data_IF_908452030991
#
_entry.id   IF_908452030991
#
_cell.length_a   1.000
_cell.length_b   1.000
_cell.length_c   1.000
_cell.angle_alpha   90.00
_cell.angle_beta   90.00
_cell.angle_gamma   90.00
#
_symmetry.space_group_name_H-M   'P 1'
#
loop_
_entity.id
_entity.type
_entity.pdbx_description
1 polymer ?
#
# COMPACT_ATOMS: atom_id res chain seq x y z
N UNK A 1 28.71 -21.65 -6.07
CA UNK A 1 27.53 -21.96 -7.07
C UNK A 1 26.74 -20.31 -6.93
N UNK A 2 26.87 -19.46 -8.73
CA UNK A 2 26.26 -18.40 -8.42
C UNK A 2 25.00 -17.71 -8.43
N UNK A 3 24.44 -17.21 -7.93
CA UNK A 3 23.27 -16.82 -8.00
C UNK A 3 22.61 -15.74 -8.92
N UNK A 4 21.96 -16.00 -9.87
CA UNK A 4 21.55 -15.59 -10.96
C UNK A 4 20.48 -14.00 -10.58
N UNK A 5 21.19 -13.34 -10.71
CA UNK A 5 20.54 -11.76 -10.59
C UNK A 5 19.17 -12.04 -10.95
N UNK A 6 18.35 -10.98 -9.76
CA UNK A 6 16.57 -11.43 -9.74
C UNK A 6 16.12 -10.71 -11.32
N UNK A 7 15.96 -11.58 -12.38
CA UNK A 7 15.58 -11.10 -13.68
C UNK A 7 13.93 -10.05 -13.57
N UNK A 8 14.16 -9.26 -13.62
CA UNK A 8 13.20 -7.73 -13.84
C UNK A 8 11.96 -8.70 -14.76
N UNK A 9 10.96 -8.94 -14.42
CA UNK A 9 9.78 -9.15 -15.10
C UNK A 9 9.10 -7.97 -15.63
N UNK A 10 9.41 -6.88 -15.15
CA UNK A 10 8.83 -5.36 -15.50
C UNK A 10 9.29 -3.93 -15.16
N UNK A 11 10.11 -4.41 -16.10
CA UNK A 11 11.27 -2.34 -16.68
C UNK A 11 12.05 -2.94 -17.87
N UNK A 12 11.55 -2.57 -18.69
CA UNK A 12 12.97 -1.76 -19.61
C UNK A 12 12.19 -0.37 -19.94
N UNK A 13 12.85 0.84 -19.22
CA UNK A 13 12.82 1.91 -19.74
C UNK A 13 13.20 1.49 -21.60
N UNK A 14 12.26 2.34 -22.27
CA UNK A 14 12.75 2.04 -23.57
C UNK A 14 14.13 3.39 -23.61
N UNK A 15 15.13 2.84 -24.32
CA UNK A 15 16.20 3.91 -24.45
C UNK A 15 15.77 4.82 -25.80
N UNK A 16 15.67 5.98 -24.97
CA UNK A 16 15.50 6.42 -25.88
C UNK A 16 17.09 7.45 -26.86
N UNK A 17 16.89 6.84 -27.52
CA UNK A 17 17.80 7.27 -28.81
C UNK A 17 18.11 9.19 -28.81
N UNK A 18 19.51 9.14 -28.70
CA UNK A 18 19.46 11.08 -28.87
C UNK A 18 19.53 11.48 -29.58
N UNK A 19 17.85 12.20 -29.76
CA UNK A 19 17.76 13.16 -30.50
C UNK A 19 18.30 14.21 -30.51
N UNK A 20 19.05 14.41 -32.07
CA UNK A 20 20.12 15.65 -32.65
C UNK A 20 19.19 17.10 -32.20
N UNK A 21 20.28 17.84 -31.69
CA UNK A 21 19.24 19.37 -31.27
C UNK A 21 19.55 19.83 -32.63
N UNK A 22 18.36 19.98 -33.08
CA UNK A 22 18.05 21.71 -33.87
C UNK A 22 17.86 22.81 -33.43
N UNK A 23 18.76 23.96 -34.06
CA UNK A 23 18.53 25.41 -33.05
C UNK A 23 17.50 25.73 -34.15
N UNK A 24 16.30 26.97 -33.50
CA UNK A 24 16.11 28.11 -34.33
C UNK A 24 15.12 28.26 -33.70
N UNK A 25 15.12 29.90 -33.66
CA UNK A 25 13.49 30.86 -33.24
C UNK A 25 12.71 30.82 -32.10
N UNK A 26 12.35 31.94 -31.66
CA UNK A 26 11.87 32.42 -31.19
C UNK A 26 10.69 32.61 -30.70
N UNK A 27 9.84 33.68 -30.16
CA UNK A 27 8.47 34.06 -30.20
C UNK A 27 7.78 33.76 -28.49
N UNK A 28 7.41 34.87 -27.92
CA UNK A 28 6.32 35.04 -26.67
C UNK A 28 5.25 34.04 -27.28
N UNK A 29 4.21 33.31 -25.80
CA UNK A 29 3.21 33.20 -25.53
C UNK A 29 2.90 32.28 -24.31
N UNK A 30 2.54 33.60 -23.50
CA UNK A 30 2.77 33.20 -21.70
C UNK A 30 0.80 32.62 -21.34
N UNK A 31 0.66 31.91 -22.08
CA UNK A 31 -0.51 31.01 -22.35
C UNK A 31 -0.94 29.55 -22.33
N UNK A 32 -0.73 28.54 -21.05
CA UNK A 32 -1.22 27.45 -21.33
C UNK A 32 0.08 26.25 -20.09
N UNK A 33 -0.80 26.92 -19.03
CA UNK A 33 -0.03 26.13 -17.67
C UNK A 33 -1.11 25.29 -17.32
N UNK A 34 -2.30 24.51 -18.14
CA UNK A 34 -2.93 23.17 -17.97
C UNK A 34 -1.94 22.31 -18.50
N UNK A 35 -0.94 21.69 -17.95
CA UNK A 35 0.05 20.66 -18.33
C UNK A 35 -0.90 19.69 -17.83
N UNK A 36 -1.61 18.63 -18.09
CA UNK A 36 -2.49 17.20 -17.79
C UNK A 36 -0.69 16.46 -17.83
N UNK A 37 -0.40 16.40 -16.46
CA UNK A 37 0.79 15.90 -15.59
C UNK A 37 0.91 14.18 -15.84
N UNK A 38 0.91 13.74 -17.69
CA UNK A 38 1.09 12.43 -17.82
C UNK A 38 1.99 11.44 -16.57
N UNK A 39 1.69 10.46 -16.44
CA UNK A 39 1.91 9.57 -15.62
C UNK A 39 3.72 9.38 -16.00
N UNK A 40 4.23 9.39 -15.18
CA UNK A 40 5.99 8.84 -15.67
C UNK A 40 5.28 7.61 -16.18
N UNK A 41 6.26 7.10 -17.88
CA UNK A 41 6.24 6.47 -18.68
C UNK A 41 6.40 5.14 -18.71
N UNK A 42 6.75 4.92 -17.55
CA UNK A 42 6.69 3.12 -16.73
C UNK A 42 5.70 2.99 -15.51
N UNK A 43 4.49 3.83 -15.12
CA UNK A 43 4.00 3.80 -14.02
C UNK A 43 2.98 2.85 -14.85
N UNK A 44 2.67 1.39 -13.58
CA UNK A 44 1.30 0.46 -14.35
C UNK A 44 0.74 0.71 -13.23
N UNK A 45 -0.29 2.25 -13.14
CA UNK A 45 -1.60 1.71 -12.52
C UNK A 45 -2.43 1.02 -12.71
N UNK A 46 -3.33 0.21 -11.90
CA UNK A 46 -3.98 -0.76 -11.66
C UNK A 46 -5.72 -0.17 -11.81
N UNK A 47 -5.70 1.14 -11.75
CA UNK A 47 -6.98 2.08 -12.04
C UNK A 47 -6.41 3.24 -12.81
N UNK A 48 -7.49 3.22 -13.89
CA UNK A 48 -6.83 4.56 -14.84
C UNK A 48 -7.87 5.90 -14.24
N UNK A 49 -7.34 6.91 -14.71
CA UNK A 49 -8.06 8.08 -14.20
C UNK A 49 -9.24 8.00 -14.12
N UNK A 50 -10.12 7.53 -14.94
CA UNK A 50 -11.71 7.55 -14.29
C UNK A 50 -11.87 6.34 -13.39
N UNK A 51 -11.12 5.90 -13.42
CA UNK A 51 -11.05 4.83 -11.46
C UNK A 51 -11.86 3.33 -11.99
N UNK A 52 -11.54 3.05 -13.44
CA UNK A 52 -11.83 1.92 -14.25
C UNK A 52 -10.72 0.84 -13.79
N UNK A 53 -10.66 -0.13 -13.79
CA UNK A 53 -9.90 -1.58 -13.53
C UNK A 53 -9.29 -1.89 -14.98
N UNK A 54 -8.11 -1.98 -14.80
CA UNK A 54 -7.12 -2.19 -16.15
C UNK A 54 -6.69 -3.67 -16.25
N UNK A 55 -7.76 -4.38 -15.93
CA UNK A 55 -7.24 -5.98 -15.82
C UNK A 55 -6.11 -6.09 -17.30
N UNK A 56 -6.72 -5.67 -18.60
CA UNK A 56 -6.11 -6.23 -20.01
C UNK A 56 -4.30 -5.77 -20.41
N UNK A 57 -4.22 -4.67 -19.21
CA UNK A 57 -3.01 -4.31 -19.13
C UNK A 57 -1.48 -5.21 -18.54
N UNK A 58 -2.07 -5.78 -16.90
CA UNK A 58 -1.56 -6.58 -16.21
C UNK A 58 -1.67 -7.90 -16.46
N UNK A 59 -2.70 -8.13 -17.40
CA UNK A 59 -2.84 -9.84 -17.25
C UNK A 59 -1.50 -10.64 -18.22
N UNK A 60 -0.80 -10.05 -19.45
CA UNK A 60 0.20 -10.50 -19.55
C UNK A 60 1.67 -10.94 -18.68
N UNK A 61 1.45 -10.34 -17.76
CA UNK A 61 2.33 -10.64 -16.55
C UNK A 61 2.22 -11.38 -15.17
N UNK A 62 0.38 -12.02 -15.40
CA UNK A 62 0.30 -13.09 -14.42
C UNK A 62 0.40 -14.21 -14.99
N UNK A 63 0.35 -16.01 -14.25
CA UNK A 63 0.40 -16.95 -15.03
C UNK A 63 -1.00 -17.79 -14.51
N UNK A 64 -0.93 -19.06 -14.64
CA UNK A 64 -2.16 -19.90 -13.96
C UNK A 64 -1.55 -20.09 -12.43
N UNK A 65 -0.47 -19.81 -12.50
CA UNK A 65 0.22 -20.14 -10.63
C UNK A 65 -1.01 -19.69 -9.92
N UNK A 66 -0.97 -20.83 -8.83
CA UNK A 66 -2.31 -21.16 -8.07
C UNK A 66 -1.54 -20.72 -6.44
N UNK A 67 0.35 -21.11 -6.06
CA UNK A 67 0.91 -20.84 -5.63
C UNK A 67 1.27 -19.41 -5.27
N UNK A 68 1.06 -18.64 -5.03
CA UNK A 68 1.47 -16.96 -5.19
C UNK A 68 1.16 -16.06 -3.23
N UNK A 69 1.44 -15.04 -3.37
CA UNK A 69 0.88 -14.46 -2.15
C UNK A 69 0.76 -12.57 -3.15
N UNK A 70 -0.32 -12.16 -1.69
CA UNK A 70 -0.37 -10.61 -2.35
C UNK A 70 0.17 -9.90 -1.22
N UNK A 71 1.35 -9.05 -0.66
CA UNK A 71 0.91 -7.90 -0.09
C UNK A 71 0.77 -6.63 -0.74
N UNK A 72 -0.02 -5.90 0.24
CA UNK A 72 -0.47 -4.36 0.12
C UNK A 72 0.35 -3.78 0.73
N UNK A 73 0.52 -2.77 1.12
CA UNK A 73 0.75 -1.31 2.03
C UNK A 73 0.12 -0.31 1.32
N UNK A 74 -0.35 0.37 2.98
CA UNK A 74 -0.94 1.35 2.84
C UNK A 74 -0.19 2.17 4.67
N UNK A 75 -0.91 3.55 3.87
CA UNK A 75 -0.01 4.28 5.16
C UNK A 75 -0.09 5.87 4.67
N UNK A 76 0.02 6.74 5.45
CA UNK A 76 -0.17 8.57 5.69
C UNK A 76 1.50 8.85 4.60
N UNK A 77 1.08 10.05 4.11
CA UNK A 77 2.46 10.86 2.97
C UNK A 77 4.09 10.55 3.86
N UNK A 78 5.06 10.13 2.91
CA UNK A 78 6.37 10.02 4.08
C UNK A 78 6.70 8.74 4.84
N UNK A 79 5.60 7.64 5.14
CA UNK A 79 6.37 6.90 6.08
C UNK A 79 6.72 5.61 5.44
N UNK A 80 7.26 5.88 4.45
CA UNK A 80 8.39 4.80 3.54
C UNK A 80 7.63 3.69 2.92
N UNK A 81 6.18 3.65 2.23
CA UNK A 81 5.40 2.20 1.59
C UNK A 81 6.28 2.06 0.80
N UNK A 82 6.98 2.36 -0.14
CA UNK A 82 7.58 1.77 -1.08
C UNK A 82 9.14 1.58 -0.94
N UNK A 83 9.23 2.15 0.02
CA UNK A 83 10.74 1.77 0.46
C UNK A 83 10.93 0.39 1.11
N UNK A 84 9.71 0.25 2.00
CA UNK A 84 9.60 -0.91 2.68
C UNK A 84 9.10 -2.24 1.31
N UNK A 85 8.23 -1.73 0.39
CA UNK A 85 7.93 -2.75 -0.43
C UNK A 85 9.19 -2.95 -1.43
N UNK A 86 10.21 -1.89 -2.38
CA UNK A 86 11.21 -2.19 -2.46
C UNK A 86 12.30 -3.29 -1.59
N UNK A 87 12.02 -3.37 -0.53
CA UNK A 87 12.79 -4.51 0.04
C UNK A 87 12.01 -5.64 0.46
N UNK A 88 11.00 -5.71 -0.03
CA UNK A 88 10.11 -6.71 0.14
C UNK A 88 10.43 -7.61 -1.36
N UNK A 89 10.56 -6.82 -2.32
CA UNK A 89 10.94 -7.13 -3.41
C UNK A 89 12.61 -7.76 -3.44
N UNK A 90 13.25 -7.91 -2.47
CA UNK A 90 14.38 -8.21 -2.76
C UNK A 90 15.39 -7.03 -3.71
N UNK A 91 15.20 -5.74 -3.59
CA UNK A 91 16.01 -4.46 -4.16
C UNK A 91 17.24 -4.73 -3.87
N UNK A 92 18.31 -4.38 -4.42
CA UNK A 92 19.71 -4.24 -3.33
C UNK A 92 20.60 -3.09 -4.35
N UNK A 93 20.38 -1.78 -3.34
CA UNK A 93 21.05 -0.37 -3.46
C UNK A 93 21.95 -0.24 -3.70
N UNK A 94 23.00 -1.62 -3.66
CA UNK A 94 24.69 -1.59 -3.49
C UNK A 94 24.85 -1.69 -5.17
N UNK A 95 23.66 -2.28 -5.87
CA UNK A 95 24.26 -2.63 -7.30
C UNK A 95 23.89 -1.44 -8.14
N UNK A 96 25.35 -1.53 -8.89
CA UNK A 96 25.15 0.29 -9.63
C UNK A 96 24.35 0.01 -11.07
N UNK A 97 23.50 1.40 -11.62
CA UNK A 97 22.48 1.42 -12.28
C UNK A 97 20.97 0.46 -12.63
N UNK A 98 20.78 0.15 -11.05
CA UNK A 98 19.45 -0.49 -11.26
C UNK A 98 18.45 0.50 -10.53
N UNK A 99 17.54 0.45 -10.72
CA UNK A 99 16.58 1.48 -10.24
C UNK A 99 15.42 0.81 -9.05
N UNK A 100 14.79 1.29 -8.40
CA UNK A 100 14.14 0.42 -7.70
C UNK A 100 12.78 -0.07 -8.13
N UNK A 101 12.26 -0.71 -7.87
CA UNK A 101 10.98 -1.00 -8.67
C UNK A 101 10.06 -0.41 -8.03
N UNK A 102 9.55 0.00 -7.28
CA UNK A 102 9.09 1.35 -7.11
C UNK A 102 9.55 2.58 -6.38
N UNK A 103 9.17 3.37 -7.70
CA UNK A 103 9.85 4.97 -6.90
C UNK A 103 10.00 5.35 -5.88
N UNK A 104 10.62 6.43 -5.16
CA UNK A 104 11.19 6.44 -3.59
C UNK A 104 10.96 7.96 -3.79
N UNK A 105 9.92 8.83 -2.74
CA UNK A 105 10.11 10.19 -2.96
C UNK A 105 11.58 10.65 -2.53
N UNK A 106 12.25 11.44 -3.54
CA UNK A 106 13.41 12.40 -3.60
C UNK A 106 13.31 13.31 -2.68
N UNK A 107 14.41 14.16 -2.40
CA UNK A 107 14.67 15.00 -1.13
C UNK A 107 13.89 16.35 -1.65
N UNK A 108 13.77 16.47 -3.20
CA UNK A 108 13.23 17.46 -3.94
C UNK A 108 11.79 17.38 -4.08
N UNK A 109 11.33 16.42 -4.00
CA UNK A 109 9.88 15.83 -4.53
C UNK A 109 9.08 15.93 -2.76
N UNK A 110 10.24 16.14 -1.69
CA UNK A 110 9.78 16.42 -0.37
C UNK A 110 9.80 17.38 0.17
N UNK A 111 10.83 18.57 -0.37
CA UNK A 111 10.54 19.52 -0.33
C UNK A 111 9.59 20.94 -1.25
N UNK A 112 9.07 19.69 -2.00
CA UNK A 112 7.91 20.28 -2.74
C UNK A 112 6.44 20.26 -2.21
N UNK A 113 6.58 19.25 -1.24
CA UNK A 113 5.24 18.45 -0.51
C UNK A 113 4.27 17.90 -1.36
N UNK A 114 5.08 17.21 -2.36
CA UNK A 114 4.30 16.25 -3.39
C UNK A 114 4.09 14.97 -2.93
N UNK A 115 3.21 14.53 -3.79
CA UNK A 115 3.03 12.83 -3.43
C UNK A 115 3.82 11.86 -4.48
N UNK A 116 4.44 10.75 -4.25
CA UNK A 116 5.35 10.07 -5.13
C UNK A 116 4.27 9.16 -5.86
N UNK A 117 3.56 8.19 -5.60
CA UNK A 117 2.33 6.78 -5.78
C UNK A 117 1.10 7.90 -5.59
N UNK A 118 1.22 7.39 -7.49
CA UNK A 118 -0.34 7.59 -7.80
C UNK A 118 -1.10 6.30 -8.17
N UNK A 119 -1.95 6.27 -7.30
CA UNK A 119 -3.09 4.93 -7.83
C UNK A 119 -2.79 3.90 -7.16
N UNK A 120 -2.59 2.81 -7.60
CA UNK A 120 -2.47 1.46 -6.74
C UNK A 120 -1.37 1.03 -8.17
N UNK A 121 -0.47 0.89 -7.53
CA UNK A 121 0.54 0.38 -8.57
C UNK A 121 1.38 -1.36 -8.13
N UNK A 122 1.24 -2.28 -9.16
CA UNK A 122 1.51 -3.67 -8.06
C UNK A 122 3.07 -3.64 -9.10
N UNK A 123 3.73 -4.67 -8.69
CA UNK A 123 4.83 -5.78 -9.00
C UNK A 123 4.94 -6.65 -8.82
N UNK A 124 5.53 -7.55 -9.07
CA UNK A 124 5.70 -8.86 -9.40
C UNK A 124 6.89 -9.17 -9.36
N UNK A 125 7.57 -9.78 -8.32
CA UNK A 125 8.79 -10.73 -8.16
C UNK A 125 9.06 -11.74 -8.66
N UNK A 126 10.19 -12.08 -8.46
CA UNK A 126 10.74 -13.52 -9.47
C UNK A 126 10.03 -14.47 -8.49
N UNK A 127 9.77 -14.32 -7.39
CA UNK A 127 9.44 -15.55 -6.53
C UNK A 127 7.94 -15.62 -6.50
N UNK A 128 7.22 -14.61 -7.27
CA UNK A 128 5.78 -14.96 -7.61
C UNK A 128 5.46 -14.19 -6.39
N UNK A 129 5.09 -12.91 -5.89
CA UNK A 129 4.62 -12.16 -4.90
C UNK A 129 3.76 -11.22 -5.78
N UNK A 130 2.89 -10.98 -5.84
CA UNK A 130 2.56 -9.48 -6.15
C UNK A 130 2.37 -8.67 -5.10
N UNK A 131 3.16 -7.37 -5.06
CA UNK A 131 3.32 -6.39 -4.01
C UNK A 131 2.21 -5.36 -4.69
N UNK A 132 1.66 -4.67 -4.11
CA UNK A 132 0.76 -3.63 -4.17
C UNK A 132 0.98 -2.31 -3.61
N UNK A 133 1.65 -1.40 -3.93
CA UNK A 133 2.12 0.13 -3.73
C UNK A 133 0.81 0.74 -3.83
N UNK A 134 0.47 1.82 -2.77
CA UNK A 134 -0.98 2.66 -2.94
C UNK A 134 -0.81 3.80 -2.40
N UNK A 135 -1.06 5.12 -3.22
CA UNK A 135 -1.27 6.18 -3.26
C UNK A 135 -1.41 6.85 -1.48
N UNK A 136 -0.83 7.42 -0.81
CA UNK A 136 -0.64 7.93 0.50
C UNK A 136 -2.08 7.84 1.17
N UNK A 137 -2.83 7.26 2.17
CA UNK A 137 -4.18 8.36 2.56
C UNK A 137 -4.39 9.41 3.00
N UNK A 138 -5.23 9.72 3.32
CA UNK A 138 -5.24 11.15 3.84
C UNK A 138 -4.18 12.24 3.32
N UNK A 139 -3.72 12.49 2.51
CA UNK A 139 -2.51 13.11 1.48
C UNK A 139 -3.27 14.70 1.12
N UNK A 140 -2.47 15.69 2.16
CA UNK A 140 -3.34 17.07 1.44
C UNK A 140 -2.73 17.13 0.03
N UNK A 141 -1.63 16.83 -0.37
CA UNK A 141 -0.99 17.11 -1.70
C UNK A 141 -1.60 16.39 -2.97
N UNK A 142 -2.85 15.00 -2.64
CA UNK A 142 -2.92 14.17 -3.27
C UNK A 142 -4.85 15.10 -3.70
N UNK A 143 -5.42 15.74 -2.18
CA UNK A 143 -6.37 16.11 -2.34
C UNK A 143 -6.24 17.72 -3.31
N UNK A 144 -4.78 18.42 -3.07
CA UNK A 144 -4.76 19.83 -3.91
C UNK A 144 -4.36 19.37 -5.27
N UNK A 145 -3.93 18.02 -6.02
CA UNK A 145 -4.51 18.15 -7.34
C UNK A 145 -5.91 17.56 -7.48
N UNK A 146 -6.84 17.17 -6.68
CA UNK A 146 -7.79 16.68 -6.98
C UNK A 146 -8.97 17.94 -6.81
N UNK A 147 -8.67 18.91 -6.38
CA UNK A 147 -9.84 19.81 -6.03
C UNK A 147 -10.04 20.73 -7.55
N UNK A 148 -10.46 20.88 -7.79
CA UNK A 148 -11.15 21.70 -9.14
C UNK A 148 -11.75 23.10 -8.48
N UNK A 149 -11.34 24.08 -9.42
CA UNK A 149 -11.54 25.62 -8.56
C UNK A 149 -12.92 26.21 -8.03
N UNK A 150 -13.91 25.25 -8.76
CA UNK A 150 -15.14 25.44 -8.17
C UNK A 150 -15.62 23.94 -6.80
N UNK A 151 -13.99 23.88 -6.10
CA UNK A 151 -14.50 22.82 -4.84
C UNK A 151 -14.83 21.37 -4.94
N UNK A 152 -15.07 20.86 -6.76
CA UNK A 152 -15.27 19.74 -7.12
C UNK A 152 -14.04 18.87 -7.24
N UNK A 153 -14.05 17.23 -7.02
CA UNK A 153 -13.35 16.43 -7.69
C UNK A 153 -13.43 15.86 -8.95
N UNK A 154 -11.97 16.43 -9.08
CA UNK A 154 -11.21 16.29 -10.56
C UNK A 154 -11.97 14.48 -10.94
N UNK A 155 -12.40 13.69 -9.86
CA UNK A 155 -12.41 12.18 -9.95
C UNK A 155 -14.00 11.70 -9.31
N UNK A 156 -14.71 11.08 -10.14
CA UNK A 156 -15.78 10.35 -9.75
C UNK A 156 -15.30 9.36 -9.15
N UNK A 157 -15.71 8.91 -7.87
CA UNK A 157 -15.44 8.13 -6.99
C UNK A 157 -16.60 6.67 -6.88
N UNK A 158 -18.25 7.44 -6.79
CA UNK A 158 -18.96 6.64 -6.96
C UNK A 158 -19.48 7.08 -8.65
N UNK A 159 -20.14 6.21 -9.12
CA UNK A 159 -21.39 5.97 -10.22
C UNK A 159 -22.45 7.32 -10.64
N UNK A 160 -21.87 8.05 -10.95
CA UNK A 160 -22.23 9.55 -11.51
C UNK A 160 -22.35 10.61 -10.77
N UNK A 161 -21.83 10.57 -9.44
CA UNK A 161 -22.35 11.86 -9.26
C UNK A 161 -20.68 12.32 -8.58
N UNK A 162 -20.95 13.71 -8.70
CA UNK A 162 -19.81 14.80 -8.53
C UNK A 162 -19.48 14.75 -7.07
N UNK A 163 -18.60 14.62 -6.71
CA UNK A 163 -18.72 14.86 -4.91
C UNK A 163 -17.53 15.63 -4.55
N UNK A 164 -17.46 16.64 -3.60
CA UNK A 164 -16.50 17.66 -3.22
C UNK A 164 -15.25 16.65 -3.51
N UNK A 165 -14.45 17.55 -3.63
CA UNK A 165 -12.60 16.80 -3.62
C UNK A 165 -12.49 16.40 -1.95
N UNK A 166 -12.99 17.00 -0.99
CA UNK A 166 -12.70 15.89 0.57
C UNK A 166 -13.28 14.91 0.84
N UNK A 167 -14.46 15.16 0.43
CA UNK A 167 -15.31 13.80 0.32
C UNK A 167 -14.82 12.64 -0.56
N UNK A 168 -14.23 12.98 -1.91
CA UNK A 168 -13.97 11.84 -3.20
C UNK A 168 -12.43 11.78 -2.15
N UNK A 169 -11.69 12.34 -1.25
CA UNK A 169 -9.90 12.21 -0.73
C UNK A 169 -10.74 11.16 0.09
N UNK A 170 -11.60 11.33 1.31
CA UNK A 170 -12.04 10.60 2.44
C UNK A 170 -12.36 8.78 1.87
N UNK A 171 -13.40 9.24 0.48
CA UNK A 171 -13.67 7.61 0.15
C UNK A 171 -12.61 6.92 -0.42
N UNK A 172 -11.93 7.91 -0.83
CA UNK A 172 -9.99 6.98 -1.96
C UNK A 172 -9.40 6.31 -0.77
N UNK A 173 -9.75 7.30 0.69
CA UNK A 173 -8.75 6.38 1.83
C UNK A 173 -9.41 5.31 2.67
N UNK A 174 -10.84 5.45 2.47
CA UNK A 174 -11.33 4.30 3.11
C UNK A 174 -11.15 3.04 2.27
N UNK A 175 -10.80 1.89 3.20
CA UNK A 175 -10.28 0.55 2.91
C UNK A 175 -11.74 -0.32 3.09
N UNK A 176 -12.02 -1.48 2.21
CA UNK A 176 -12.99 -1.91 2.04
C UNK A 176 -12.59 -3.63 3.05
N UNK A 177 -12.49 -3.20 4.12
CA UNK A 177 -12.19 -3.85 5.00
C UNK A 177 -13.12 -4.26 6.19
N UNK A 178 -14.51 -3.98 5.83
CA UNK A 178 -15.53 -4.38 6.56
C UNK A 178 -16.98 -3.79 5.99
N UNK A 179 -17.21 -3.87 5.16
CA UNK A 179 -19.10 -3.52 4.33
C UNK A 179 -19.42 -5.53 4.89
N UNK A 180 -20.25 -5.47 6.46
CA UNK A 180 -21.17 -6.41 6.66
C UNK A 180 -21.92 -6.01 6.79
N UNK A 181 -22.66 -5.26 5.91
CA UNK A 181 -24.58 -4.99 6.68
C UNK A 181 -25.24 -5.07 5.19
N UNK A 182 -24.75 -5.50 4.13
CA UNK A 182 -25.69 -5.61 2.96
C UNK A 182 -25.77 -7.38 2.50
N UNK A 183 -26.48 -8.04 3.33
CA UNK A 183 -26.53 -9.25 2.66
C UNK A 183 -27.53 -9.92 2.12
N UNK A 184 -27.72 -8.86 0.85
CA UNK A 184 -28.81 -9.25 -0.39
C UNK A 184 -28.00 -9.76 -1.50
N UNK A 185 -26.79 -9.09 -2.06
CA UNK A 185 -26.36 -9.25 -3.84
C UNK A 185 -25.25 -9.82 -3.64
N UNK A 186 -24.40 -9.99 -2.42
CA UNK A 186 -22.93 -10.73 -2.40
C UNK A 186 -23.66 -12.37 -2.17
N UNK A 187 -24.45 -12.45 -1.48
CA UNK A 187 -24.60 -13.76 -1.10
C UNK A 187 -25.16 -14.78 -2.09
N UNK A 188 -25.29 -14.59 -3.66
CA UNK A 188 -25.21 -15.68 -4.54
C UNK A 188 -23.66 -15.84 -4.91
N UNK A 189 -22.69 -15.34 -4.62
CA UNK A 189 -21.47 -15.69 -4.65
C UNK A 189 -20.40 -15.74 -3.53
N UNK A 190 -20.84 -15.75 -2.70
CA UNK A 190 -20.33 -16.29 -0.79
C UNK A 190 -20.82 -17.17 -0.26
N UNK A 191 -21.99 -18.13 -0.62
CA UNK A 191 -22.93 -18.43 0.08
C UNK A 191 -22.18 -19.79 0.75
N UNK A 192 -20.81 -20.18 0.70
CA UNK A 192 -19.89 -21.54 1.45
C UNK A 192 -18.96 -21.24 1.70
N UNK A 193 -18.29 -19.72 2.31
CA UNK A 193 -17.27 -19.78 2.96
C UNK A 193 -16.95 -18.74 4.48
N UNK A 194 -16.33 -19.12 5.24
CA UNK A 194 -15.66 -18.11 6.36
C UNK A 194 -15.10 -17.02 5.74
N UNK A 195 -15.05 -15.52 6.36
CA UNK A 195 -15.05 -14.43 5.67
C UNK A 195 -13.58 -14.40 5.28
N UNK A 196 -12.94 -14.09 4.48
CA UNK A 196 -11.78 -13.99 4.11
C UNK A 196 -11.17 -12.75 4.67
N UNK A 197 -10.22 -12.78 5.54
CA UNK A 197 -9.73 -11.44 5.64
C UNK A 197 -7.60 -11.63 6.30
N UNK A 198 -7.31 -10.33 5.30
CA UNK A 198 -6.21 -10.59 4.95
C UNK A 198 -5.31 -10.21 6.33
N UNK A 199 -3.91 -10.92 6.58
CA UNK A 199 -3.74 -10.43 7.91
C UNK A 199 -2.57 -9.33 8.33
N UNK A 200 -3.27 -8.59 8.60
CA UNK A 200 -2.83 -7.27 8.98
C UNK A 200 -1.39 -7.36 9.95
N UNK A 201 -0.51 -6.59 9.50
CA UNK A 201 1.03 -6.09 9.44
C UNK A 201 1.01 -4.71 10.11
N UNK A 202 1.52 -4.52 11.53
CA UNK A 202 1.41 -3.27 11.75
C UNK A 202 3.74 -3.12 12.00
N UNK A 203 3.50 -1.59 11.34
CA UNK A 203 4.88 -0.92 10.88
C UNK A 203 5.07 0.34 11.18
N UNK A 204 5.69 0.37 12.50
CA UNK A 204 5.81 1.90 13.09
C UNK A 204 7.37 2.62 12.39
N UNK A 205 7.45 3.15 11.37
CA UNK A 205 8.54 3.90 10.90
C UNK A 205 8.92 4.79 11.65
N UNK A 206 10.39 5.12 10.63
CA UNK A 206 11.10 6.88 11.54
C UNK A 206 11.06 6.91 13.02
N UNK A 207 11.39 6.01 13.71
CA UNK A 207 11.56 5.83 15.29
C UNK A 207 12.96 6.10 15.82
N UNK A 208 13.06 7.61 16.71
CA UNK A 208 14.25 7.71 16.72
C UNK A 208 14.69 6.90 18.54
N UNK A 209 15.91 7.16 18.97
CA UNK A 209 15.95 6.28 19.55
C UNK A 209 15.58 6.26 21.27
N UNK A 210 15.04 7.74 21.45
CA UNK A 210 13.99 7.94 22.73
C UNK A 210 12.23 7.30 22.38
N UNK A 211 12.50 6.92 21.27
CA UNK A 211 11.15 6.45 21.45
C UNK A 211 11.46 5.06 21.58
N UNK A 212 12.46 3.99 21.66
CA UNK A 212 12.47 2.62 22.07
C UNK A 212 12.47 2.31 23.81
N UNK A 213 11.87 3.09 24.52
CA UNK A 213 11.48 2.85 25.71
C UNK A 213 10.34 1.77 25.97
N UNK A 214 10.75 0.36 27.32
CA UNK A 214 10.39 -0.57 26.98
C UNK A 214 8.55 0.23 27.32
N UNK A 215 8.39 1.31 27.81
CA UNK A 215 7.22 2.55 28.58
C UNK A 215 6.51 2.77 27.27
N UNK A 216 6.89 3.14 26.33
CA UNK A 216 6.25 3.16 24.80
C UNK A 216 5.87 2.20 24.33
N UNK A 217 6.56 1.03 24.09
CA UNK A 217 6.37 -0.18 23.62
C UNK A 217 4.97 -0.67 24.25
N UNK A 218 4.86 -0.89 25.83
CA UNK A 218 3.69 -1.17 26.53
C UNK A 218 2.85 -0.47 26.26
N UNK A 219 2.73 0.96 25.95
CA UNK A 219 1.82 1.79 25.42
C UNK A 219 1.01 1.95 24.31
N UNK A 220 2.23 1.58 23.35
CA UNK A 220 1.85 1.40 21.85
C UNK A 220 1.16 -0.35 21.66
N UNK A 221 1.27 -1.19 22.18
CA UNK A 221 0.57 -2.60 22.39
C UNK A 221 -0.78 -2.66 22.70
N UNK A 222 -0.72 -1.24 23.84
CA UNK A 222 -2.21 -1.41 24.24
C UNK A 222 -3.02 -0.65 23.31
N UNK A 223 -2.68 0.12 22.87
CA UNK A 223 -3.14 0.92 21.90
C UNK A 223 -3.60 0.27 21.11
N UNK A 224 -3.15 -0.56 20.36
CA UNK A 224 -3.18 -0.97 19.48
C UNK A 224 -4.20 -2.40 19.74
N UNK A 225 -4.03 -3.08 20.64
CA UNK A 225 -5.06 -4.31 21.53
C UNK A 225 -6.29 -3.42 22.39
N UNK A 226 -6.41 -2.02 22.12
CA UNK A 226 -7.86 -1.12 22.74
C UNK A 226 -8.36 -1.01 21.22
N UNK A 227 -7.98 -0.84 20.08
CA UNK A 227 -7.99 -0.75 19.22
C UNK A 227 -8.69 -1.76 18.13
N UNK A 228 -8.19 -2.44 18.12
CA UNK A 228 -8.41 -4.25 17.47
C UNK A 228 -8.88 -5.21 18.07
N UNK A 229 -9.16 -4.98 19.54
CA UNK A 229 -9.32 -6.09 20.25
C UNK A 229 -10.76 -6.90 19.89
N UNK A 230 -11.98 -5.97 19.43
CA UNK A 230 -12.77 -6.52 19.51
C UNK A 230 -13.06 -6.27 17.27
N UNK A 231 -12.05 -6.31 16.99
CA UNK A 231 -12.18 -6.42 15.56
C UNK A 231 -11.90 -7.96 14.98
N UNK A 232 -12.50 -8.18 13.95
CA UNK A 232 -12.22 -9.69 13.10
C UNK A 232 -11.06 -9.50 12.35
N UNK A 233 -9.89 -8.48 12.59
CA UNK A 233 -8.57 -8.36 12.19
C UNK A 233 -7.86 -9.06 12.85
N UNK A 234 -8.04 -9.28 14.19
CA UNK A 234 -7.08 -9.83 14.87
C UNK A 234 -7.94 -11.20 15.24
N UNK A 235 -7.47 -12.34 14.63
CA UNK A 235 -7.78 -14.39 15.13
C UNK A 235 -6.88 -14.35 16.32
N UNK A 236 -7.95 -14.51 17.31
CA UNK A 236 -7.68 -15.44 18.72
C UNK A 236 -6.61 -16.62 17.74
N UNK A 237 -5.33 -16.77 17.99
CA UNK A 237 -4.83 -18.16 18.04
C UNK A 237 -5.59 -18.91 18.59
N UNK A 238 -6.52 -19.76 18.20
CA UNK A 238 -7.34 -20.68 18.90
C UNK A 238 -7.55 -21.98 18.16
N UNK A 239 -6.67 -22.89 18.44
CA UNK A 239 -6.77 -24.32 18.06
C UNK A 239 -5.67 -24.08 16.99
N UNK A 240 -4.34 -24.47 17.30
CA UNK A 240 -3.85 -25.68 15.76
C UNK A 240 -2.40 -26.11 16.78
N UNK A 241 -2.37 -27.05 17.33
CA UNK A 241 -0.69 -27.68 17.29
C UNK A 241 0.85 -27.14 18.00
N UNK A 242 0.72 -27.13 19.27
CA UNK A 242 1.92 -28.18 19.48
C UNK A 242 3.53 -27.49 19.08
N UNK A 243 4.39 -26.68 19.53
CA UNK A 243 5.86 -26.90 19.94
C UNK A 243 6.63 -26.38 18.65
N UNK A 244 7.96 -25.51 19.28
CA UNK A 244 9.05 -25.27 18.90
C UNK A 244 8.89 -24.28 17.81
N UNK A 245 9.34 -22.93 18.00
CA UNK A 245 10.79 -23.12 18.71
C UNK A 245 11.07 -20.98 19.04
N UNK A 246 11.60 -21.41 20.59
CA UNK A 246 12.16 -20.22 20.86
C UNK A 246 13.35 -19.37 20.30
N UNK A 247 13.40 -18.05 19.80
CA UNK A 247 14.16 -17.46 19.63
C UNK A 247 14.61 -16.07 20.63
N UNK A 248 14.82 -16.49 21.42
CA UNK A 248 14.78 -15.24 22.24
C UNK A 248 16.50 -14.27 21.55
N UNK A 249 15.69 -13.05 21.27
CA UNK A 249 16.51 -11.73 20.83
C UNK A 249 15.55 -10.73 21.86
N UNK A 250 16.04 -10.47 23.32
CA UNK A 250 16.09 -9.26 23.87
C UNK A 250 14.37 -8.91 24.03
N UNK A 251 13.68 -9.64 24.52
CA UNK A 251 12.21 -9.15 24.40
C UNK A 251 12.43 -9.01 26.29
N UNK A 252 12.09 -7.53 26.19
CA UNK A 252 11.52 -7.35 27.86
C UNK A 252 9.94 -7.67 27.72
N UNK A 253 9.72 -8.66 28.18
CA UNK A 253 8.42 -9.17 28.04
C UNK A 253 8.14 -9.41 29.82
N UNK A 254 6.85 -8.45 30.53
CA UNK A 254 6.14 -8.91 31.55
C UNK A 254 5.09 -9.29 30.93
N UNK A 255 5.51 -10.91 31.55
CA UNK A 255 4.08 -12.00 30.57
C UNK A 255 2.77 -11.15 31.45
N UNK A 256 1.97 -11.30 30.83
CA UNK A 256 0.13 -11.30 31.06
C UNK A 256 0.06 -11.68 30.17
N UNK A 257 -1.27 -12.92 30.71
CA UNK A 257 -2.05 -14.00 30.31
C UNK A 257 -2.83 -13.75 29.30
N UNK A 258 -2.97 -12.74 28.47
CA UNK A 258 -3.67 -11.97 26.93
C UNK A 258 -3.19 -11.58 25.85
N UNK A 259 -2.32 -12.22 26.02
CA UNK A 259 -1.11 -11.91 24.46
C UNK A 259 -1.97 -12.10 23.14
N UNK A 260 -2.85 -11.11 23.04
CA UNK A 260 -3.60 -10.73 21.02
C UNK A 260 -2.54 -11.13 20.72
N UNK A 261 -1.98 -11.29 19.85
CA UNK A 261 -0.48 -11.96 18.70
C UNK A 261 -0.80 -10.83 17.81
N UNK A 262 -0.41 -9.46 17.80
CA UNK A 262 -0.71 -8.55 17.18
C UNK A 262 1.13 -8.31 16.44
N UNK A 263 1.01 -8.47 15.05
CA UNK A 263 2.32 -8.48 14.63
C UNK A 263 2.51 -7.03 14.48
N UNK A 264 3.41 -6.39 15.34
CA UNK A 264 4.13 -5.19 15.45
C UNK A 264 5.74 -4.72 15.14
N UNK A 265 6.01 -4.11 13.87
CA UNK A 265 7.38 -4.02 13.68
C UNK A 265 7.86 -2.32 13.85
N UNK A 266 9.18 -2.34 14.52
CA UNK A 266 9.68 -0.58 14.39
C UNK A 266 10.58 -0.66 13.63
N UNK A 267 10.43 0.43 13.18
CA UNK A 267 11.67 0.87 12.12
C UNK A 267 12.18 1.86 12.43
N UNK A 268 13.89 2.29 12.83
CA UNK A 268 14.43 3.39 13.16
C UNK A 268 14.00 3.99 12.01
N UNK A 269 15.05 5.61 12.38
CA UNK A 269 14.98 6.21 11.22
C UNK A 269 16.27 6.27 10.81
N UNK A 270 16.70 5.97 10.04
CA UNK A 270 18.13 6.11 8.61
C UNK A 270 18.58 7.23 9.62
N UNK A 271 19.92 6.72 10.27
CA UNK A 271 20.84 7.44 10.58
C UNK A 271 21.89 8.34 9.66
N UNK A 272 21.49 9.84 9.90
CA UNK A 272 23.02 10.54 8.97
C UNK A 272 24.17 10.59 9.75
N UNK A 273 24.03 10.03 10.81
CA UNK A 273 25.88 10.17 11.22
C UNK A 273 26.11 8.87 11.72
N UNK A 274 27.30 8.50 10.50
CA UNK A 274 28.49 7.48 11.24
C UNK A 274 29.12 7.37 12.34
N UNK A 275 28.32 8.39 13.46
CA UNK A 275 29.20 8.66 14.73
C UNK A 275 28.88 8.00 16.04
N UNK A 276 27.50 7.92 15.76
CA UNK A 276 26.91 6.48 17.04
C UNK A 276 26.69 5.41 16.89
N UNK A 277 26.86 4.41 17.06
CA UNK A 277 25.97 3.24 16.71
C UNK A 277 24.69 3.44 17.61
N UNK A 278 23.76 2.46 16.68
CA UNK A 278 22.51 2.80 17.22
C UNK A 278 22.78 1.68 18.69
N UNK A 279 21.75 2.00 19.30
CA UNK A 279 21.59 1.36 20.94
C UNK A 279 20.75 0.45 20.58
N UNK A 280 19.94 0.07 19.73
CA UNK A 280 18.94 -1.05 19.69
C UNK A 280 19.18 -1.89 18.13
N UNK A 281 18.99 -1.16 17.01
CA UNK A 281 18.65 -1.93 15.66
C UNK A 281 19.11 -1.11 14.77
N UNK A 282 19.97 -1.49 13.68
CA UNK A 282 20.12 -0.49 12.52
C UNK A 282 18.72 -0.21 11.77
N UNK A 283 18.41 0.52 10.83
CA UNK A 283 17.27 0.93 9.84
C UNK A 283 17.78 -0.29 8.77
N UNK A 284 18.98 -0.53 8.36
CA UNK A 284 18.71 -1.83 7.02
C UNK A 284 18.48 -3.34 8.02
N UNK A 285 19.12 -3.70 9.12
CA UNK A 285 18.70 -4.50 10.10
C UNK A 285 17.29 -4.85 10.19
N UNK A 286 16.61 -3.57 10.84
CA UNK A 286 14.99 -3.94 10.91
C UNK A 286 14.16 -4.06 9.60
N UNK A 287 14.53 -3.30 8.57
CA UNK A 287 14.02 -3.70 7.10
C UNK A 287 14.14 -4.89 6.69
N UNK A 288 15.16 -5.60 7.05
CA UNK A 288 15.43 -7.10 6.53
C UNK A 288 14.79 -7.88 7.34
N UNK A 289 14.52 -7.68 8.79
CA UNK A 289 14.03 -8.81 9.67
C UNK A 289 12.82 -8.59 9.59
N UNK A 290 11.69 -6.91 8.78
CA UNK A 290 10.17 -7.32 8.49
C UNK A 290 10.03 -7.77 7.36
N UNK A 291 11.10 -7.85 6.33
CA UNK A 291 10.85 -8.67 4.74
C UNK A 291 11.05 -9.95 5.28
N UNK A 292 12.28 -10.32 6.11
CA UNK A 292 12.18 -12.13 6.55
C UNK A 292 10.96 -12.41 7.25
N UNK A 293 10.41 -11.82 7.91
CA UNK A 293 8.93 -11.95 8.48
C UNK A 293 7.63 -12.31 7.61
N UNK A 294 7.93 -11.23 7.06
CA UNK A 294 6.57 -11.09 6.01
C UNK A 294 6.50 -12.30 5.16
N UNK A 295 7.98 -12.83 4.33
CA UNK A 295 8.22 -13.66 3.31
C UNK A 295 7.49 -15.24 4.48
N UNK A 296 7.84 -15.52 5.33
CA UNK A 296 7.75 -16.18 6.34
C UNK A 296 6.61 -16.53 6.27
N UNK A 297 5.69 -15.02 6.87
CA UNK A 297 4.10 -15.57 7.37
C UNK A 297 3.46 -16.52 6.11
N UNK A 298 2.54 -17.82 6.29
CA UNK A 298 1.55 -18.22 5.67
C UNK A 298 0.09 -17.38 6.31
N UNK A 299 0.29 -16.64 4.84
CA UNK A 299 -1.38 -15.78 4.89
C UNK A 299 -2.86 -16.62 5.02
N UNK A 300 -3.78 -16.40 4.84
CA UNK A 300 -5.08 -17.30 4.93
C UNK A 300 -5.39 -17.45 3.45
N UNK A 301 -5.40 -18.45 3.12
CA UNK A 301 -5.81 -19.09 2.26
C UNK A 301 -7.18 -18.83 1.68
N UNK A 302 -7.58 -18.14 0.47
CA UNK A 302 -8.89 -18.48 -0.26
C UNK A 302 -9.38 -19.53 0.10
N UNK A 303 -10.55 -19.48 0.43
CA UNK A 303 -11.79 -20.65 0.21
C UNK A 303 -11.95 -21.26 -0.92
N UNK A 304 -11.52 -20.93 -2.05
CA UNK A 304 -11.25 -21.67 -2.97
C UNK A 304 -9.93 -21.37 -3.62
N UNK A 305 -9.62 -22.36 -4.61
CA UNK A 305 -8.05 -22.31 -5.39
C UNK A 305 -8.44 -21.03 -6.55
N UNK A 306 -7.49 -20.37 -6.32
CA UNK A 306 -7.43 -19.11 -7.60
C UNK A 306 -6.18 -18.79 -7.73
N UNK A 307 -5.90 -19.09 -9.29
CA UNK A 307 -4.94 -18.29 -10.03
C UNK A 307 -4.43 -16.80 -10.00
N UNK A 308 -3.42 -16.42 -10.64
CA UNK A 308 -3.09 -15.27 -10.07
C UNK A 308 -3.63 -14.52 -11.55
N UNK A 309 -4.16 -14.87 -12.45
CA UNK A 309 -5.13 -14.55 -13.19
C UNK A 309 -6.56 -14.72 -13.02
N UNK A 310 -6.99 -15.09 -12.18
CA UNK A 310 -8.40 -15.29 -11.65
C UNK A 310 -8.04 -14.01 -10.30
N UNK A 311 -7.24 -13.96 -9.94
CA UNK A 311 -7.50 -12.97 -8.56
C UNK A 311 -7.55 -11.87 -9.22
N UNK A 312 -6.40 -11.43 -10.32
CA UNK A 312 -6.89 -10.14 -11.07
C UNK A 312 -8.06 -9.46 -11.65
N UNK A 313 -8.97 -10.97 -12.42
CA UNK A 313 -10.24 -10.90 -12.81
C UNK A 313 -11.09 -10.49 -11.69
N UNK A 314 -11.06 -11.35 -10.30
CA UNK A 314 -12.18 -11.42 -9.16
C UNK A 314 -11.83 -9.59 -8.59
N UNK A 315 -10.30 -9.33 -8.57
CA UNK A 315 -10.34 -7.82 -8.11
C UNK A 315 -11.12 -7.26 -8.99
N UNK A 316 -11.05 -7.13 -10.26
CA UNK A 316 -11.81 -6.01 -10.98
C UNK A 316 -13.53 -6.28 -10.55
N UNK A 317 -13.98 -7.53 -10.48
CA UNK A 317 -15.35 -7.51 -9.84
C UNK A 317 -15.38 -6.81 -8.75
N UNK A 318 -15.07 -6.95 -7.68
CA UNK A 318 -14.68 -6.67 -6.42
C UNK A 318 -14.36 -4.63 -6.31
N UNK A 319 -14.00 -4.34 -7.54
CA UNK A 319 -13.60 -2.94 -7.94
C UNK A 319 -15.13 -2.14 -7.78
N UNK A 320 -15.94 -2.78 -9.07
CA UNK A 320 -16.70 -2.77 -9.80
C UNK A 320 -18.09 -2.97 -8.64
N UNK A 321 -17.84 -3.98 -7.62
CA UNK A 321 -18.77 -3.89 -6.42
C UNK A 321 -18.67 -2.90 -5.56
N UNK A 322 -17.70 -2.38 -5.05
CA UNK A 322 -17.15 -0.99 -4.32
C UNK A 322 -17.85 0.39 -4.95
N UNK A 323 -17.59 0.57 -6.22
CA UNK A 323 -18.26 1.36 -6.72
C UNK A 323 -19.32 1.97 -6.39
N UNK A 324 -19.99 0.63 -6.99
CA UNK A 324 -21.65 0.67 -7.08
C UNK A 324 -22.17 0.31 -5.66
N UNK A 325 -21.85 0.63 -4.38
CA UNK A 325 -22.07 -0.29 -3.12
C UNK A 325 -22.90 1.32 -2.45
N UNK A 326 -24.33 0.42 -2.23
CA UNK A 326 -25.27 1.22 -1.34
C UNK A 326 -24.48 1.81 0.11
N UNK A 327 -23.89 0.70 0.38
CA UNK A 327 -23.27 1.26 1.94
C UNK A 327 -21.94 2.38 1.92
N UNK A 328 -21.13 2.50 0.92
CA UNK A 328 -20.65 3.85 0.81
C UNK A 328 -21.41 5.03 -0.03
N UNK A 329 -22.20 5.01 -0.62
CA UNK A 329 -23.23 5.83 -1.13
C UNK A 329 -23.78 6.40 0.57
N UNK A 330 -24.42 5.78 0.91
CA UNK A 330 -25.54 6.03 2.43
C UNK A 330 -23.99 6.83 3.12
N UNK A 331 -22.94 5.62 3.50
CA UNK A 331 -21.73 6.85 4.05
C UNK A 331 -21.31 8.32 3.63
N UNK A 332 -21.32 8.46 2.02
CA UNK A 332 -21.22 9.82 2.04
C UNK A 332 -22.58 10.75 1.98
N UNK A 333 -23.20 10.31 2.12
CA UNK A 333 -24.50 11.19 2.57
C UNK A 333 -24.85 11.35 4.05
N UNK A 334 -24.39 10.50 4.59
CA UNK A 334 -24.28 11.05 5.84
C UNK A 334 -23.12 11.96 6.41
N UNK A 335 -22.17 11.82 5.61
CA UNK A 335 -20.56 12.82 5.70
C UNK A 335 -21.39 14.11 5.31
N UNK A 336 -22.22 14.03 4.13
CA UNK A 336 -22.93 15.63 3.03
C UNK A 336 -23.89 15.84 4.38
N UNK A 337 -24.63 15.30 5.11
CA UNK A 337 -25.94 15.62 5.92
C UNK A 337 -25.23 16.19 7.15
N UNK A 338 -23.81 15.55 7.80
CA UNK A 338 -23.52 16.16 9.02
C UNK A 338 -22.72 17.70 9.16
N UNK A 339 -22.62 18.31 8.04
CA UNK A 339 -22.43 19.73 7.56
C UNK A 339 -20.80 19.76 7.69
N UNK A 340 -20.12 18.71 7.56
CA UNK A 340 -18.36 18.55 7.62
C UNK A 340 -18.26 18.79 6.10
N UNK A 341 -19.13 18.63 5.29
CA UNK A 341 -18.93 18.76 3.85
C UNK A 341 -19.83 19.69 3.31
N UNK A 342 -19.97 20.74 3.40
CA UNK A 342 -21.00 21.72 2.33
C UNK A 342 -20.52 22.07 1.36
N UNK A 343 -21.46 21.90 0.28
CA UNK A 343 -21.04 22.07 -1.03
C UNK A 343 -20.63 23.93 -1.07
#
# INVERSE_FOLDING_TARGET
MASSAPKILLAKPGLVTSGKFNRGGGGEDDSAALRSRLPSVGSLNLLSDSRDFQTDRFLPFLTDNTEFTVVGVIGPPGVGKSTILNEIYGFDSSSPGMLPPFGVESEETRAMARHFTVGIEPRISSERIILLDTQPVFSPSVLAEMIRPDGSSTVSVISGESLSAELAHEMMSIQPSSMSSDKENINKLLETGDEYIAAPVFVHTRLRDRDFTPHNLIQMKKALTECFGSSSFIRSEGQITSKDTLSSAMAFEPRSDSDINMKLFLIPSEGKDDSSRPQYESYASALCKLRDQVLSMSGPSFSRTVSERDWLKNSAKIWELIKNSSIMADYCRTLQSSGLFRK
#
